data_IF_446924667885
#
_entry.id   IF_446924667885
#
_cell.length_a   1.000
_cell.length_b   1.000
_cell.length_c   1.000
_cell.angle_alpha   90.00
_cell.angle_beta   90.00
_cell.angle_gamma   90.00
#
_symmetry.space_group_name_H-M   'P 1'
#
loop_
_entity.id
_entity.type
_entity.pdbx_description
1 polymer ?
#
# COMPACT_ATOMS: atom_id res chain seq x y z
N UNK A 1 -58.26 -34.21 8.91
CA UNK A 1 -58.57 -33.41 8.22
C UNK A 1 -56.86 -32.36 8.43
N UNK A 2 -56.77 -32.30 7.26
CA UNK A 2 -55.08 -31.84 6.19
C UNK A 2 -54.57 -30.69 7.27
N UNK A 3 -52.66 -30.93 7.69
CA UNK A 3 -52.26 -30.02 7.44
C UNK A 3 -51.83 -29.07 6.39
N UNK A 4 -52.27 -27.94 6.41
CA UNK A 4 -52.07 -26.76 5.64
C UNK A 4 -51.22 -25.88 6.13
N UNK A 5 -50.18 -26.04 6.91
CA UNK A 5 -50.06 -24.61 7.41
C UNK A 5 -49.09 -24.62 5.81
N UNK A 6 -49.38 -23.82 4.93
CA UNK A 6 -48.36 -23.10 3.78
C UNK A 6 -47.73 -22.97 4.80
N UNK A 7 -46.16 -23.09 5.04
CA UNK A 7 -44.95 -22.33 4.85
C UNK A 7 -44.91 -21.32 3.71
N UNK A 8 -44.98 -19.80 4.08
CA UNK A 8 -44.83 -18.42 3.13
C UNK A 8 -43.47 -19.02 2.81
N UNK A 9 -43.36 -19.55 1.63
CA UNK A 9 -41.63 -19.67 1.23
C UNK A 9 -41.02 -17.98 0.82
N UNK A 10 -40.71 -17.74 1.96
CA UNK A 10 -40.27 -16.70 2.28
C UNK A 10 -38.82 -16.22 1.24
N UNK A 11 -39.14 -15.47 -0.31
CA UNK A 11 -38.26 -15.28 -1.06
C UNK A 11 -36.58 -15.37 -0.46
N UNK A 12 -35.82 -16.39 -0.45
CA UNK A 12 -34.72 -16.54 -0.23
C UNK A 12 -34.19 -15.70 -1.15
N UNK A 13 -32.82 -14.83 -0.52
CA UNK A 13 -31.56 -13.89 -1.27
C UNK A 13 -31.11 -14.08 -2.34
N UNK A 14 -30.49 -15.61 -2.35
CA UNK A 14 -30.38 -16.12 -3.63
C UNK A 14 -32.07 -16.30 -4.65
N UNK A 15 -31.90 -16.11 -4.65
CA UNK A 15 -33.56 -16.30 -5.61
C UNK A 15 -33.66 -15.01 -6.28
N UNK A 16 -33.60 -13.54 -5.79
CA UNK A 16 -33.20 -12.53 -6.32
C UNK A 16 -33.04 -12.63 -7.80
N UNK A 17 -33.14 -11.72 -8.87
CA UNK A 17 -32.11 -11.53 -10.20
C UNK A 17 -30.95 -11.22 -9.58
N UNK A 18 -29.67 -11.73 -10.85
CA UNK A 18 -28.35 -10.92 -10.15
C UNK A 18 -28.21 -9.84 -10.29
N UNK A 19 -28.68 -9.21 -11.20
CA UNK A 19 -28.72 -7.29 -10.82
C UNK A 19 -29.01 -6.87 -9.96
N UNK A 20 -30.17 -7.35 -9.03
CA UNK A 20 -30.69 -7.28 -8.13
C UNK A 20 -29.74 -7.35 -6.57
N UNK A 21 -29.23 -8.44 -6.88
CA UNK A 21 -28.37 -8.89 -6.13
C UNK A 21 -26.77 -7.95 -6.18
N UNK A 22 -26.02 -7.32 -7.26
CA UNK A 22 -25.15 -6.68 -7.56
C UNK A 22 -25.69 -5.44 -7.21
N UNK A 23 -26.41 -4.39 -7.07
CA UNK A 23 -27.41 -3.61 -6.34
C UNK A 23 -27.14 -3.42 -4.79
N UNK A 24 -27.90 -4.60 -4.44
CA UNK A 24 -27.45 -5.36 -2.72
C UNK A 24 -25.59 -4.90 -2.14
N UNK A 25 -25.00 -5.79 -3.08
CA UNK A 25 -23.18 -5.77 -3.25
C UNK A 25 -23.07 -4.52 -3.36
N UNK A 26 -22.88 -3.71 -3.98
CA UNK A 26 -22.61 -2.14 -4.28
C UNK A 26 -23.22 -1.60 -3.52
N UNK A 27 -24.26 -1.18 -2.85
CA UNK A 27 -24.91 -0.45 -1.54
C UNK A 27 -23.66 -0.78 -0.31
N UNK A 28 -23.80 -2.33 0.05
CA UNK A 28 -23.15 -2.35 1.00
C UNK A 28 -21.82 -2.39 0.96
N UNK A 29 -20.72 -2.56 0.00
CA UNK A 29 -19.66 -2.94 -0.24
C UNK A 29 -18.50 -1.61 -0.67
N UNK A 30 -19.51 -0.89 -1.92
CA UNK A 30 -18.58 0.31 -2.55
C UNK A 30 -18.39 1.63 -1.54
N UNK A 31 -17.26 1.99 -1.22
CA UNK A 31 -17.21 3.54 -0.31
C UNK A 31 -16.96 4.23 -1.62
N UNK A 32 -17.64 5.91 -1.33
CA UNK A 32 -16.89 6.46 -1.83
C UNK A 32 -15.82 6.84 -1.20
N UNK A 33 -15.42 6.69 0.00
CA UNK A 33 -14.13 7.10 0.80
C UNK A 33 -12.93 5.72 0.10
N UNK A 34 -11.43 5.91 0.10
CA UNK A 34 -10.87 4.43 -0.59
C UNK A 34 -10.46 3.50 0.94
N UNK A 35 -11.15 2.42 0.27
CA UNK A 35 -11.06 1.11 1.02
C UNK A 35 -9.23 0.68 1.57
N UNK A 36 -9.20 0.68 2.84
CA UNK A 36 -7.59 -0.04 3.51
C UNK A 36 -7.16 -1.11 3.16
N UNK A 37 -6.06 -1.26 1.96
CA UNK A 37 -6.20 -2.38 1.48
C UNK A 37 -5.81 -3.45 2.37
N UNK A 38 -5.28 -3.51 3.61
CA UNK A 38 -5.35 -4.76 4.91
C UNK A 38 -6.54 -5.01 5.11
N UNK A 39 -7.49 -4.98 4.49
CA UNK A 39 -8.56 -4.98 5.27
C UNK A 39 -9.40 -6.75 5.16
N UNK A 40 -7.95 -7.09 6.24
CA UNK A 40 -8.79 -8.74 6.62
C UNK A 40 -10.22 -8.40 7.20
N UNK A 41 -10.93 -8.99 6.64
CA UNK A 41 -12.75 -8.91 7.29
C UNK A 41 -12.83 -9.40 8.26
N UNK A 42 -12.26 -8.00 9.54
CA UNK A 42 -12.28 -8.32 10.84
C UNK A 42 -14.05 -8.37 11.10
N UNK A 43 -14.47 -8.88 12.38
CA UNK A 43 -15.25 -9.46 12.43
C UNK A 43 -16.12 -8.46 13.06
N UNK A 44 -16.16 -6.78 13.01
CA UNK A 44 -16.69 -5.61 13.01
C UNK A 44 -17.82 -5.01 12.13
N UNK A 45 -16.98 -4.69 10.78
CA UNK A 45 -17.51 -4.09 10.08
C UNK A 45 -18.69 -5.25 9.17
N UNK A 46 -20.01 -4.87 8.90
CA UNK A 46 -21.19 -5.77 8.92
C UNK A 46 -21.08 -6.32 7.41
N UNK A 47 -21.38 -4.64 6.72
CA UNK A 47 -20.87 -5.09 5.28
C UNK A 47 -19.96 -6.25 5.47
N UNK A 48 -18.93 -6.12 5.50
CA UNK A 48 -17.83 -7.56 5.23
C UNK A 48 -18.06 -9.01 5.21
N UNK A 49 -19.41 -8.78 6.47
CA UNK A 49 -19.54 -10.68 6.75
C UNK A 49 -20.30 -11.22 5.96
N UNK A 50 -21.19 -10.21 4.75
CA UNK A 50 -21.69 -10.47 3.66
C UNK A 50 -20.63 -11.92 2.66
N UNK A 51 -19.99 -11.47 2.58
CA UNK A 51 -18.51 -12.04 1.34
C UNK A 51 -18.12 -13.48 2.48
N UNK A 52 -18.48 -14.03 4.22
CA UNK A 52 -19.02 -15.24 4.35
C UNK A 52 -19.58 -16.12 4.54
N UNK A 53 -20.86 -15.80 4.05
CA UNK A 53 -22.48 -16.40 3.93
C UNK A 53 -22.46 -17.65 3.35
N UNK A 54 -21.66 -17.38 1.92
CA UNK A 54 -22.33 -18.57 1.03
C UNK A 54 -21.25 -17.93 0.10
N UNK A 55 -20.58 -19.38 -0.79
CA UNK A 55 -19.56 -19.19 -2.24
C UNK A 55 -20.11 -18.22 -3.23
N UNK A 56 -21.26 -18.19 -3.38
CA UNK A 56 -22.03 -17.79 -4.73
C UNK A 56 -21.97 -16.07 -4.13
N UNK A 57 -22.20 -16.06 -3.27
CA UNK A 57 -22.60 -15.15 -2.48
C UNK A 57 -20.73 -14.05 -2.63
N UNK A 58 -19.89 -14.92 -2.07
CA UNK A 58 -18.12 -14.69 -1.96
C UNK A 58 -18.08 -14.20 -3.68
N UNK A 59 -18.28 -15.20 -4.14
CA UNK A 59 -17.51 -14.89 -5.65
C UNK A 59 -18.28 -13.49 -6.16
N UNK A 60 -19.49 -13.27 -6.06
CA UNK A 60 -20.64 -12.07 -6.51
C UNK A 60 -20.15 -10.79 -5.88
N UNK A 61 -20.11 -10.52 -4.49
CA UNK A 61 -19.83 -9.73 -3.76
C UNK A 61 -18.47 -9.43 -3.65
N UNK A 62 -17.81 -10.27 -3.65
CA UNK A 62 -15.76 -10.12 -3.97
C UNK A 62 -15.50 -9.41 -5.28
N UNK A 63 -16.01 -9.68 -6.17
CA UNK A 63 -15.94 -8.86 -7.70
C UNK A 63 -16.76 -7.07 -7.34
N UNK A 64 -17.49 -7.15 -6.57
CA UNK A 64 -17.61 -5.57 -6.22
C UNK A 64 -17.10 -4.79 -5.03
N UNK A 65 -16.07 -5.48 -4.51
CA UNK A 65 -15.63 -5.11 -3.73
C UNK A 65 -14.39 -4.77 -4.18
N UNK A 66 -13.62 -5.36 -4.88
CA UNK A 66 -12.26 -5.22 -5.60
C UNK A 66 -12.47 -4.67 -6.75
N UNK A 67 -13.18 -4.58 -7.81
CA UNK A 67 -13.12 -4.02 -8.83
C UNK A 67 -14.04 -2.42 -9.12
N UNK A 68 -14.43 -2.16 -7.58
CA UNK A 68 -15.26 -0.81 -7.66
C UNK A 68 -14.74 0.12 -6.91
N UNK A 69 -13.92 -0.69 -5.56
CA UNK A 69 -13.36 0.14 -4.49
C UNK A 69 -11.91 1.05 -5.16
N UNK A 70 -11.12 2.23 -4.33
CA UNK A 70 -10.41 2.41 -4.62
C UNK A 70 -9.51 1.73 -3.36
N UNK A 71 -8.86 0.75 -3.62
CA UNK A 71 -7.72 -0.11 -3.06
C UNK A 71 -6.86 1.28 -2.17
N UNK A 72 -6.71 1.49 -0.98
CA UNK A 72 -5.46 2.14 -0.30
C UNK A 72 -4.53 1.53 0.15
N UNK A 73 -3.10 1.79 -0.17
CA UNK A 73 -2.57 1.29 0.00
C UNK A 73 -1.00 2.19 0.43
N UNK A 74 -1.33 3.25 0.77
CA UNK A 74 -0.61 4.44 0.94
C UNK A 74 0.16 4.19 2.48
N UNK A 75 -1.11 3.26 3.53
CA UNK A 75 0.46 3.24 4.81
C UNK A 75 1.18 1.71 4.50
N UNK A 76 1.92 1.12 3.36
CA UNK A 76 2.84 -0.08 2.92
C UNK A 76 3.95 0.95 2.55
N UNK A 77 5.32 0.85 3.46
CA UNK A 77 6.09 1.45 3.10
C UNK A 77 7.61 0.53 2.44
N UNK A 78 6.99 -0.56 2.33
CA UNK A 78 8.24 -1.66 1.57
C UNK A 78 7.47 -2.46 0.12
N UNK A 79 8.32 -2.88 -0.20
CA UNK A 79 7.86 -3.76 -1.79
C UNK A 79 7.65 -5.22 -0.91
N UNK A 80 8.23 -5.57 0.63
CA UNK A 80 7.83 -6.87 0.84
C UNK A 80 6.51 -6.72 1.72
N UNK A 81 6.21 -5.59 2.14
CA UNK A 81 4.58 -5.41 2.79
C UNK A 81 3.87 -5.41 1.73
N UNK A 82 3.88 -4.90 0.88
CA UNK A 82 3.13 -4.92 -0.60
C UNK A 82 2.91 -6.33 -1.22
N UNK A 83 3.98 -7.17 -1.56
CA UNK A 83 4.31 -8.40 -1.75
C UNK A 83 3.03 -9.40 -1.21
N UNK A 84 3.08 -9.20 0.63
CA UNK A 84 2.43 -9.92 1.24
C UNK A 84 0.88 -9.44 0.99
N UNK A 85 0.87 -8.62 1.15
CA UNK A 85 -0.72 -8.26 0.67
C UNK A 85 -1.15 -8.58 -0.51
N UNK A 86 -0.70 -8.48 -1.21
CA UNK A 86 -1.00 -9.02 -3.00
C UNK A 86 -1.40 -10.97 -2.76
N UNK A 87 -0.50 -11.08 -1.87
CA UNK A 87 -0.36 -12.82 -1.47
C UNK A 87 -1.26 -12.83 -0.91
N UNK A 88 -1.84 -12.14 0.11
CA UNK A 88 -2.84 -12.24 1.63
C UNK A 88 -4.58 -12.15 0.73
N UNK A 89 -4.34 -11.33 -0.35
CA UNK A 89 -5.72 -10.88 -1.47
C UNK A 89 -5.52 -12.23 -2.02
N UNK A 90 -4.51 -12.47 -2.72
CA UNK A 90 -4.67 -13.82 -3.30
C UNK A 90 -4.91 -13.62 -5.18
N UNK A 91 -4.50 -14.11 -6.00
CA UNK A 91 -4.56 -13.53 -7.45
C UNK A 91 -5.74 -13.29 -8.12
N UNK A 92 -6.90 -14.41 -7.63
CA UNK A 92 -7.72 -13.86 -8.29
C UNK A 92 -8.15 -12.72 -7.62
N UNK A 93 -7.83 -12.23 -6.69
CA UNK A 93 -8.73 -10.24 -5.88
C UNK A 93 -7.86 -9.35 -6.54
N UNK A 94 -6.78 -9.96 -6.42
CA UNK A 94 -5.59 -8.74 -6.78
C UNK A 94 -5.56 -8.92 -8.95
N UNK A 95 -6.58 -9.35 -9.33
CA UNK A 95 -6.65 -9.36 -10.90
C UNK A 95 -7.88 -8.44 -10.74
N UNK A 96 -9.19 -8.75 -9.99
CA UNK A 96 -9.96 -7.74 -9.81
C UNK A 96 -9.93 -5.97 -9.62
N UNK A 97 -8.54 -5.69 -9.25
CA UNK A 97 -7.95 -4.42 -8.75
C UNK A 97 -8.03 -3.37 -9.79
N UNK A 98 -8.53 -2.29 -10.11
CA UNK A 98 -8.86 -1.43 -10.89
C UNK A 98 -8.75 -0.15 -10.40
N UNK A 99 -9.08 0.35 -9.39
CA UNK A 99 -8.34 1.66 -8.37
C UNK A 99 -7.43 1.18 -7.14
N UNK A 100 -6.12 2.14 -7.63
CA UNK A 100 -5.67 1.81 -6.23
C UNK A 100 -4.95 3.31 -6.10
N UNK A 101 -4.41 3.54 -4.15
CA UNK A 101 -4.17 4.85 -4.04
C UNK A 101 -2.97 4.40 -3.33
N UNK A 102 -1.84 5.04 -3.48
CA UNK A 102 -0.04 4.61 -3.09
C UNK A 102 0.38 5.97 -2.46
N UNK A 103 1.14 5.89 -1.58
CA UNK A 103 1.66 7.47 -1.28
C UNK A 103 2.92 7.68 -2.33
N UNK A 104 3.08 9.16 -2.39
CA UNK A 104 3.45 9.64 -3.65
C UNK A 104 5.31 9.40 -2.76
N UNK A 105 6.36 9.00 -3.60
CA UNK A 105 7.55 9.18 -3.17
C UNK A 105 7.73 10.15 -2.48
N UNK A 106 8.58 9.32 -1.17
CA UNK A 106 8.90 10.36 0.14
C UNK A 106 10.50 10.54 -0.54
N UNK A 107 10.76 12.40 -0.68
CA UNK A 107 11.90 12.64 -0.74
C UNK A 107 12.64 12.92 0.28
N UNK A 108 13.62 12.24 0.92
CA UNK A 108 14.60 12.16 1.73
C UNK A 108 15.29 13.71 1.65
N UNK A 109 15.30 14.46 2.86
CA UNK A 109 16.28 15.91 2.85
C UNK A 109 17.61 15.49 2.69
N UNK A 110 18.31 15.52 1.83
CA UNK A 110 19.72 15.29 1.44
C UNK A 110 20.21 16.63 1.30
N UNK A 111 21.01 16.99 2.39
CA UNK A 111 21.73 18.29 2.07
C UNK A 111 22.26 18.40 0.60
N UNK A 112 22.01 19.96 0.24
CA UNK A 112 22.20 20.46 -1.22
C UNK A 112 23.78 19.58 -1.83
N UNK A 113 25.05 19.36 -1.19
CA UNK A 113 26.22 18.30 -1.21
C UNK A 113 25.86 17.15 -1.43
N UNK A 114 25.15 16.51 -0.75
CA UNK A 114 24.98 14.97 -0.56
C UNK A 114 23.99 14.66 -2.06
N UNK A 115 23.32 15.78 -2.49
CA UNK A 115 22.40 15.56 -3.85
C UNK A 115 23.19 15.54 -4.79
N UNK A 116 25.17 16.34 -4.38
CA UNK A 116 24.67 16.11 -6.04
C UNK A 116 25.83 14.78 -6.42
N UNK A 117 26.41 13.87 -5.26
CA UNK A 117 26.85 13.02 -5.57
C UNK A 117 26.31 11.62 -5.37
N UNK A 118 24.87 11.68 -5.03
CA UNK A 118 24.15 10.18 -5.09
C UNK A 118 22.42 10.51 -4.89
N UNK A 119 21.82 11.20 -6.02
CA UNK A 119 20.01 11.54 -5.66
C UNK A 119 19.31 10.46 -6.37
N UNK A 120 20.17 8.98 -6.46
CA UNK A 120 19.28 7.84 -6.78
C UNK A 120 19.46 7.02 -5.36
N UNK A 121 20.12 7.21 -4.35
CA UNK A 121 20.16 6.59 -3.27
C UNK A 121 18.82 7.78 -2.18
N UNK A 122 19.09 8.52 -2.72
CA UNK A 122 17.94 9.27 -2.14
C UNK A 122 16.48 9.01 -2.35
N UNK A 123 16.03 8.37 -3.62
CA UNK A 123 14.84 7.80 -4.12
C UNK A 123 14.79 6.31 -3.97
N UNK A 124 16.02 5.73 -4.31
CA UNK A 124 15.86 4.17 -3.75
C UNK A 124 15.20 3.76 -2.61
N UNK A 125 14.97 4.86 -1.11
CA UNK A 125 14.20 4.68 -0.48
C UNK A 125 12.40 4.43 -0.52
N UNK A 126 12.48 4.72 -1.67
CA UNK A 126 10.82 4.99 -1.77
C UNK A 126 10.59 3.53 -2.55
N UNK A 127 9.44 2.46 -2.07
CA UNK A 127 9.80 1.02 -2.93
C UNK A 127 8.85 1.19 -4.27
N UNK A 128 8.34 2.27 -4.13
CA UNK A 128 7.11 2.52 -4.96
C UNK A 128 7.65 3.16 -6.89
N UNK A 129 8.52 3.65 -6.84
CA UNK A 129 9.48 4.28 -7.96
C UNK A 129 9.82 2.90 -8.89
N UNK A 130 9.93 1.90 -8.03
CA UNK A 130 10.38 0.28 -9.11
C UNK A 130 9.01 -0.69 -8.75
N UNK A 131 8.03 0.04 -8.73
CA UNK A 131 6.69 -0.76 -8.76
C UNK A 131 6.22 -1.53 -9.79
N UNK A 132 6.51 -3.33 -9.76
CA UNK A 132 6.07 -3.68 -10.81
C UNK A 132 4.90 -3.89 -10.83
N UNK A 133 3.70 -2.98 -11.83
CA UNK A 133 2.21 -2.89 -11.49
C UNK A 133 1.91 -4.15 -12.62
N UNK A 134 2.49 -4.70 -13.15
CA UNK A 134 2.14 -6.08 -14.06
C UNK A 134 1.22 -6.99 -13.58
N UNK A 135 1.51 -7.34 -12.32
CA UNK A 135 0.88 -7.98 -11.57
C UNK A 135 -0.76 -7.68 -11.49
N UNK A 136 -0.83 -6.54 -11.61
CA UNK A 136 -2.14 -5.79 -11.55
C UNK A 136 -2.71 -5.66 -12.58
N UNK A 137 -3.02 -6.54 -13.58
CA UNK A 137 -3.64 -6.71 -15.19
C UNK A 137 -4.37 -5.72 -15.43
N UNK A 138 -5.77 -5.56 -14.39
CA UNK A 138 -6.75 -4.88 -14.66
C UNK A 138 -6.69 -3.33 -13.92
N UNK A 139 -5.71 -3.03 -13.58
CA UNK A 139 -5.58 -1.36 -12.88
C UNK A 139 -6.05 -0.52 -14.54
N UNK A 140 -7.33 0.15 -13.49
CA UNK A 140 -7.44 1.46 -14.47
C UNK A 140 -7.38 2.93 -14.09
N UNK A 141 -6.63 2.83 -12.95
CA UNK A 141 -6.50 4.15 -12.03
C UNK A 141 -5.47 4.33 -11.00
N UNK A 142 -4.44 4.81 -10.84
CA UNK A 142 -3.41 5.05 -9.65
C UNK A 142 -3.86 6.68 -9.53
N UNK A 143 -3.68 6.34 -8.08
CA UNK A 143 -4.39 7.35 -6.87
C UNK A 143 -2.53 8.17 -6.50
N UNK A 144 -1.82 9.23 -6.47
CA UNK A 144 -0.83 9.43 -5.46
C UNK A 144 -1.83 10.25 -4.58
N UNK A 145 -1.04 9.85 -2.82
CA UNK A 145 -1.52 10.74 -1.73
C UNK A 145 -0.46 11.40 -1.70
N UNK A 146 -0.97 12.57 -1.42
CA UNK A 146 0.41 13.50 -0.92
C UNK A 146 0.15 13.50 0.54
N UNK A 147 1.05 13.25 1.52
CA UNK A 147 0.69 13.39 2.82
C UNK A 147 1.12 14.76 2.98
N UNK A 148 0.05 15.30 4.03
CA UNK A 148 0.48 16.87 4.20
C UNK A 148 1.61 17.57 4.54
N UNK A 149 2.87 16.52 5.17
CA UNK A 149 4.31 16.50 5.56
C UNK A 149 5.14 16.13 4.58
N UNK A 150 4.65 15.69 3.38
CA UNK A 150 5.58 15.30 2.58
C UNK A 150 6.51 16.40 1.52
N UNK A 151 5.40 17.26 1.61
CA UNK A 151 5.50 18.66 0.76
C UNK A 151 5.44 20.12 1.38
N UNK A 152 4.72 19.62 2.65
CA UNK A 152 4.96 20.72 3.15
C UNK A 152 5.56 21.70 4.65
N UNK A 153 6.22 20.58 4.36
CA UNK A 153 7.91 20.73 5.49
C UNK A 153 9.17 20.58 4.64
N UNK A 154 8.82 20.62 3.60
CA UNK A 154 9.46 20.43 2.38
C UNK A 154 9.82 22.20 2.35
N UNK A 155 10.85 23.01 2.85
CA UNK A 155 10.90 24.17 2.60
C UNK A 155 11.68 24.07 1.52
N UNK A 156 11.77 23.12 0.61
CA UNK A 156 12.51 22.33 -0.55
C UNK A 156 11.54 22.43 -1.74
N UNK A 157 10.35 23.55 -1.69
CA UNK A 157 9.47 23.91 -3.11
C UNK A 157 10.97 24.39 -3.87
N UNK A 158 11.96 24.14 -3.74
CA UNK A 158 13.26 24.96 -4.37
C UNK A 158 12.91 24.34 -5.62
N UNK A 159 13.11 25.46 -6.73
CA UNK A 159 13.22 24.90 -8.37
C UNK A 159 14.48 23.94 -8.52
N UNK A 160 15.16 23.62 -7.61
CA UNK A 160 16.35 22.64 -7.72
C UNK A 160 15.93 20.97 -8.05
N UNK A 161 14.85 20.90 -6.75
CA UNK A 161 14.37 19.79 -6.58
C UNK A 161 13.51 19.12 -7.53
N UNK A 162 12.39 20.20 -8.24
CA UNK A 162 11.93 19.57 -9.46
C UNK A 162 12.59 19.17 -10.60
N UNK A 163 13.63 19.76 -10.73
CA UNK A 163 14.61 19.50 -11.97
C UNK A 163 15.74 18.29 -11.84
N UNK A 164 15.80 17.78 -10.09
CA UNK A 164 16.46 16.79 -9.94
C UNK A 164 15.00 15.48 -9.88
N UNK A 165 14.24 15.83 -9.78
CA UNK A 165 12.76 14.49 -9.53
C UNK A 165 12.34 14.40 -10.71
N UNK A 166 12.48 15.49 -11.98
CA UNK A 166 11.90 15.33 -13.43
C UNK A 166 12.23 13.91 -14.09
N UNK A 167 13.42 13.59 -13.90
CA UNK A 167 13.66 12.72 -15.00
C UNK A 167 13.46 11.14 -14.30
N UNK A 168 12.90 11.21 -12.70
CA UNK A 168 12.20 9.79 -11.79
C UNK A 168 10.66 9.52 -12.37
N UNK A 169 10.49 10.72 -12.17
CA UNK A 169 8.97 11.16 -12.70
C UNK A 169 8.89 10.70 -14.06
N UNK A 170 9.60 10.80 -15.26
CA UNK A 170 9.37 10.53 -16.21
C UNK A 170 9.07 9.03 -16.12
N UNK A 171 10.56 8.30 -15.80
CA UNK A 171 10.69 6.95 -15.86
C UNK A 171 9.70 6.24 -14.58
N UNK A 172 9.27 6.62 -13.67
CA UNK A 172 8.13 5.93 -13.09
C UNK A 172 6.89 6.00 -14.27
N UNK A 173 6.45 7.21 -14.72
CA UNK A 173 5.26 6.93 -15.75
C UNK A 173 5.39 6.43 -16.37
N UNK A 174 6.76 5.98 -17.49
CA UNK A 174 7.05 5.50 -17.71
C UNK A 174 6.01 4.13 -17.83
N UNK A 175 7.17 3.30 -16.62
CA UNK A 175 7.36 2.23 -15.99
C UNK A 175 5.37 2.14 -15.83
N UNK A 176 4.71 2.61 -15.22
CA UNK A 176 3.91 2.73 -15.17
C UNK A 176 2.45 2.22 -16.45
N UNK A 177 2.92 2.99 -16.98
CA UNK A 177 1.89 3.17 -18.16
C UNK A 177 2.86 1.87 -19.47
N UNK A 178 3.51 1.01 -18.92
CA UNK A 178 3.61 -0.77 -19.73
C UNK A 178 2.55 -1.24 -18.74
N UNK A 179 1.30 -1.03 -18.24
CA UNK A 179 0.10 -1.83 -17.79
C UNK A 179 -0.66 -0.95 -18.86
N UNK A 180 -1.42 -2.04 -19.49
CA UNK A 180 -2.27 -1.69 -20.98
C UNK A 180 -3.74 -1.45 -20.59
N UNK A 181 -4.17 -1.59 -19.35
CA UNK A 181 -5.32 -0.74 -19.05
C UNK A 181 -5.34 0.57 -18.11
N UNK A 182 -4.04 1.08 -17.42
CA UNK A 182 -3.74 2.08 -16.96
C UNK A 182 -4.43 3.18 -17.70
N UNK A 183 -5.40 3.81 -17.65
CA UNK A 183 -5.85 5.22 -18.46
C UNK A 183 -5.59 6.48 -17.21
N UNK A 184 -5.36 6.53 -16.45
CA UNK A 184 -5.49 7.62 -15.56
C UNK A 184 -4.46 7.44 -14.29
N UNK A 185 -3.54 8.72 -13.98
CA UNK A 185 -2.57 8.82 -12.85
C UNK A 185 -3.12 9.85 -12.19
N UNK A 186 -3.68 9.89 -10.67
CA UNK A 186 -4.39 11.06 -10.44
C UNK A 186 -2.86 11.86 -9.50
N UNK A 187 -2.51 12.63 -8.84
CA UNK A 187 -2.21 13.32 -7.65
C UNK A 187 -3.24 13.87 -6.89
N UNK A 188 -3.50 13.82 -5.69
CA UNK A 188 -4.31 14.15 -4.62
C UNK A 188 -3.32 15.24 -3.87
N UNK A 189 -3.77 16.31 -4.18
CA UNK A 189 -2.74 17.45 -3.45
C UNK A 189 -3.55 18.37 -2.23
N UNK A 190 -3.30 19.12 -1.81
CA UNK A 190 -4.09 20.34 -0.96
C UNK A 190 -3.16 21.06 -1.77
N UNK A 191 -4.25 22.78 -2.25
CA UNK A 191 -3.92 22.98 -3.12
C UNK A 191 -2.87 24.23 -3.21
N UNK A 192 -2.53 24.20 -1.98
CA UNK A 192 -1.21 24.88 -0.48
C UNK A 192 0.50 24.38 -1.39
N UNK A 193 -0.02 22.96 -1.52
CA UNK A 193 1.28 21.98 -1.27
C UNK A 193 2.18 21.77 -2.61
N UNK A 194 1.44 22.11 -3.73
CA UNK A 194 2.24 21.94 -5.65
C UNK A 194 2.74 23.11 -5.84
N UNK A 195 3.88 23.71 -6.13
CA UNK A 195 4.44 24.70 -6.78
C UNK A 195 3.71 24.05 -8.68
N UNK A 196 3.97 25.51 -9.06
CA UNK A 196 3.24 25.33 -10.48
C UNK A 196 4.72 25.20 -11.56
N UNK A 197 5.64 24.83 -11.21
CA UNK A 197 6.60 23.81 -11.77
C UNK A 197 6.11 21.87 -11.58
N UNK A 198 6.03 21.66 -10.57
CA UNK A 198 5.42 20.86 -10.20
C UNK A 198 4.21 20.24 -10.94
N UNK A 199 3.22 21.09 -11.06
CA UNK A 199 2.06 21.21 -12.28
C UNK A 199 2.76 20.57 -13.43
N UNK A 200 3.27 21.47 -14.03
CA UNK A 200 3.81 21.59 -15.09
C UNK A 200 4.32 20.09 -15.43
N UNK A 201 5.52 19.67 -14.62
CA UNK A 201 5.81 18.37 -14.68
C UNK A 201 5.02 17.30 -14.82
N UNK A 202 4.45 17.17 -13.90
CA UNK A 202 3.16 15.75 -14.21
C UNK A 202 1.54 16.04 -14.86
N UNK A 203 1.75 17.11 -15.08
CA UNK A 203 0.69 17.40 -15.88
C UNK A 203 1.12 17.19 -17.26
N UNK A 204 2.55 17.61 -17.64
CA UNK A 204 2.99 17.47 -18.65
C UNK A 204 3.52 15.59 -18.99
N UNK A 205 3.27 14.66 -17.90
CA UNK A 205 3.52 13.47 -18.11
C UNK A 205 1.82 12.96 -18.18
N UNK A 206 1.07 13.86 -18.04
CA UNK A 206 -0.15 13.60 -18.13
C UNK A 206 -1.09 12.87 -17.27
N UNK A 207 -0.46 13.43 -15.55
CA UNK A 207 -1.01 13.32 -15.08
C UNK A 207 -2.39 14.46 -14.53
N UNK A 208 -3.59 13.53 -13.87
CA UNK A 208 -4.21 14.80 -13.34
C UNK A 208 -4.05 15.03 -11.72
N UNK A 209 -3.89 16.18 -11.88
CA UNK A 209 -4.19 17.02 -10.16
C UNK A 209 -5.10 17.25 -9.83
N UNK A 210 -5.24 16.85 -8.86
CA UNK A 210 -6.80 16.90 -7.72
C UNK A 210 -6.54 17.51 -6.99
N UNK A 211 -7.15 18.68 -6.57
CA UNK A 211 -6.99 19.17 -5.49
C UNK A 211 -8.23 18.59 -4.68
N UNK A 212 -7.73 18.46 -3.39
CA UNK A 212 -7.87 17.70 -1.93
C UNK A 212 -8.32 18.59 -0.75
N UNK A 213 -9.43 19.01 -0.10
CA UNK A 213 -9.41 19.58 1.32
C UNK A 213 -9.19 18.82 2.66
N UNK A 214 -7.92 18.27 3.07
CA UNK A 214 -8.18 17.58 3.59
C UNK A 214 -8.63 18.04 5.15
N UNK A 215 -9.84 17.76 5.83
CA UNK A 215 -10.24 18.38 6.92
C UNK A 215 -9.05 18.21 7.86
N UNK A 216 -7.89 19.30 8.36
CA UNK A 216 -7.17 19.09 9.43
C UNK A 216 -7.76 18.96 10.71
N UNK A 217 -7.51 17.31 10.83
CA UNK A 217 -8.21 17.17 11.98
C UNK A 217 -7.13 17.85 12.76
N UNK A 218 -7.87 19.05 13.80
CA UNK A 218 -7.42 20.00 14.83
C UNK A 218 -6.61 18.95 15.96
N UNK A 219 -5.60 18.47 15.69
CA UNK A 219 -5.34 17.49 16.71
C UNK A 219 -4.43 18.39 17.50
N UNK A 220 -5.50 19.48 18.11
CA UNK A 220 -4.78 20.06 19.12
C UNK A 220 -5.84 19.32 20.54
N UNK A 221 -4.11 18.37 20.74
CA UNK A 221 -5.01 17.63 21.82
C UNK A 221 -4.63 18.97 23.01
N UNK A 222 -5.28 19.62 23.54
CA UNK A 222 -5.27 20.11 24.73
C UNK A 222 -5.63 19.33 25.67
N UNK A 223 -4.67 18.25 25.76
CA UNK A 223 -4.40 17.44 27.10
C UNK A 223 -3.01 18.49 27.32
N UNK A 224 -3.12 19.41 28.27
CA UNK A 224 -2.48 20.17 29.29
C UNK A 224 -2.12 19.77 30.45
N UNK A 225 -1.58 18.36 30.62
CA UNK A 225 -0.95 17.91 32.01
C UNK A 225 -0.34 17.94 32.39
N UNK A 226 -0.60 19.10 33.21
CA UNK A 226 0.20 20.03 34.31
C UNK A 226 0.69 18.80 34.93
N UNK A 227 1.73 17.96 34.99
CA UNK A 227 2.50 17.03 36.28
C UNK A 227 3.23 17.64 36.53
N UNK A 228 3.26 19.06 37.53
CA UNK A 228 4.45 19.32 38.34
C UNK A 228 4.65 18.21 39.39
N UNK A 229 5.67 18.30 40.10
CA UNK A 229 6.36 17.70 41.74
C UNK A 229 6.23 16.14 41.46
N UNK A 230 7.94 15.68 41.81
CA UNK A 230 9.15 16.22 42.88
C UNK A 230 10.47 15.63 42.42
N UNK A 231 10.60 16.57 42.95
CA UNK A 231 12.56 16.15 43.41
C UNK A 231 12.85 15.02 44.39
N UNK A 232 13.72 14.53 44.13
CA UNK A 232 14.01 13.40 44.64
C UNK A 232 15.65 12.87 44.31
N UNK A 233 16.97 13.86 44.61
CA UNK A 233 18.17 13.38 44.23
C UNK A 233 18.28 12.07 45.60
N UNK A 234 18.94 11.27 45.54
CA UNK A 234 20.52 10.82 46.21
C UNK A 234 21.16 9.34 45.34
N UNK A 235 22.04 9.36 45.08
CA UNK A 235 23.62 8.57 45.72
C UNK A 235 23.31 7.48 45.16
N UNK A 236 24.01 6.53 45.21
CA UNK A 236 25.66 6.70 45.51
C UNK A 236 26.30 5.13 44.90
N UNK A 237 27.82 5.08 44.21
CA UNK A 237 28.29 4.11 44.42
C UNK A 237 27.83 2.84 43.98
N UNK A 238 29.18 2.35 42.58
CA UNK A 238 30.62 2.39 42.55
C UNK A 238 30.12 0.83 42.50
N UNK A 239 30.84 -0.45 41.32
CA UNK A 239 31.47 -1.38 41.56
C UNK A 239 32.23 -1.60 39.95
N UNK A 240 33.35 -2.17 40.04
CA UNK A 240 34.45 -2.64 39.02
C UNK A 240 34.48 -4.09 39.15
N UNK A 241 34.45 -5.00 38.48
CA UNK A 241 35.05 -6.00 38.06
C UNK A 241 34.91 -6.58 36.78
N UNK A 242 35.88 -6.85 35.82
CA UNK A 242 37.18 -7.02 35.48
C UNK A 242 36.97 -8.04 36.02
N UNK A 243 36.59 -9.35 34.49
CA UNK A 243 37.35 -10.82 34.71
C UNK A 243 37.44 -10.99 33.26
N UNK A 244 38.89 -10.66 32.44
CA UNK A 244 39.49 -11.77 31.45
C UNK A 244 39.36 -13.43 31.97
N UNK A 245 38.10 -14.01 31.35
CA UNK A 245 39.65 -15.35 30.89
C UNK A 245 38.69 -16.81 29.89
N UNK A 246 40.25 -16.80 29.52
CA UNK A 246 39.25 -17.58 28.49
C UNK A 246 39.16 -17.99 27.42
N UNK A 247 39.90 -17.87 26.09
CA UNK A 247 40.75 -19.29 25.70
C UNK A 247 40.03 -19.70 24.52
N UNK A 248 40.75 -19.64 23.68
CA UNK A 248 40.55 -20.77 22.37
C UNK A 248 39.87 -22.88 22.19
N UNK A 249 38.69 -22.55 21.49
CA UNK A 249 38.98 -23.89 21.02
C UNK A 249 38.26 -23.69 19.19
N UNK A 250 39.81 -23.91 18.22
CA UNK A 250 39.46 -24.39 17.22
C UNK A 250 38.83 -25.92 16.98
N UNK A 251 37.78 -26.38 16.67
CA UNK A 251 37.39 -27.24 15.80
C UNK A 251 37.84 -26.92 14.74
N UNK A 252 38.82 -27.87 13.82
CA UNK A 252 39.30 -28.68 12.88
C UNK A 252 37.98 -29.72 12.87
N UNK A 253 37.22 -29.90 12.11
CA UNK A 253 36.58 -31.26 12.01
C UNK A 253 36.48 -31.41 10.64
N UNK A 254 37.42 -32.54 10.10
CA UNK A 254 37.31 -33.41 9.03
C UNK A 254 36.22 -34.06 8.95
N UNK A 255 34.76 -33.91 7.94
CA UNK A 255 34.33 -35.22 7.21
C UNK A 255 33.79 -34.23 5.87
N UNK A 256 34.59 -35.15 4.92
CA UNK A 256 34.34 -34.95 3.44
C UNK A 256 34.50 -36.71 3.56
N UNK A 257 33.48 -37.61 3.20
CA UNK A 257 33.14 -37.78 1.54
C UNK A 257 31.94 -38.48 1.29
N UNK A 258 31.51 -37.45 -0.29
CA UNK A 258 31.23 -38.24 -0.67
C UNK A 258 29.67 -38.86 -0.59
N UNK A 259 28.29 -38.20 -1.65
CA UNK A 259 27.59 -39.10 -2.62
C UNK A 259 26.63 -38.32 -3.26
N UNK A 260 26.79 -38.85 -4.69
CA UNK A 260 26.19 -38.54 -5.96
C UNK A 260 24.42 -37.89 -5.48
N UNK A 261 23.95 -37.24 -6.25
CA UNK A 261 23.20 -37.56 -7.26
C UNK A 261 22.68 -35.95 -8.35
N UNK A 262 23.15 -36.64 -9.69
CA UNK A 262 22.07 -35.87 -10.34
C UNK A 262 20.85 -35.34 -10.45
N UNK A 263 20.57 -34.52 -11.14
CA UNK A 263 19.16 -34.49 -11.76
C UNK A 263 19.24 -33.30 -12.60
N UNK A 264 19.89 -32.78 -14.08
CA UNK A 264 19.40 -31.86 -14.78
C UNK A 264 17.96 -32.14 -14.65
N UNK A 265 17.25 -31.00 -14.54
CA UNK A 265 15.74 -30.65 -15.13
C UNK A 265 15.85 -29.20 -15.99
N UNK A 266 15.62 -29.56 -17.27
CA UNK A 266 15.10 -28.63 -17.88
C UNK A 266 14.26 -27.75 -17.53
N UNK A 267 14.55 -26.49 -17.83
CA UNK A 267 13.22 -24.76 -17.29
C UNK A 267 13.33 -24.85 -18.83
N UNK A 268 11.99 -24.82 -19.43
CA UNK A 268 10.94 -25.01 -20.19
C UNK A 268 10.51 -23.23 -20.12
N UNK A 269 10.68 -22.20 -21.06
CA UNK A 269 9.92 -21.41 -20.56
C UNK A 269 8.26 -21.56 -21.33
N UNK A 270 7.21 -21.05 -21.10
CA UNK A 270 5.85 -21.58 -21.09
C UNK A 270 5.92 -19.55 -21.64
N UNK A 271 5.34 -20.25 -23.45
CA UNK A 271 4.90 -18.89 -24.35
C UNK A 271 3.87 -19.30 -24.49
N UNK A 272 2.49 -18.74 -24.71
CA UNK A 272 1.77 -19.06 -25.35
C UNK A 272 0.54 -19.46 -24.89
N UNK A 273 -0.70 -19.08 -24.33
CA UNK A 273 -1.76 -19.12 -25.05
C UNK A 273 -2.58 -17.64 -24.31
#
# INVERSE_FOLDING_TARGET
MPSELREKSGLHFLQLPAEIRNNIYEHALVSSEPVRGDVKPHRNNLALKILRLNCQIWCEANVMLYARNVIDISHITSCVEFGNLLTGMGAFNVCLLRHIRIPFPRIHHYSRAAFQDDYRCALSGSPFIHFDLSILANLETITFAIESSTLANNEVDTYDLVEVMRPEIIEMNESFRRSPRLREIVMETHPDHVSEEWRQVLEGCGWVIKEVLFPFEDSHSELSSDDSCTDGESSDEGDSADENDLQHARYEDDSDPQHARNDDNDWVPYDAL
#
